data_IF_453841117103
#
_entry.id   IF_453841117103
#
_cell.length_a   1.000
_cell.length_b   1.000
_cell.length_c   1.000
_cell.angle_alpha   90.00
_cell.angle_beta   90.00
_cell.angle_gamma   90.00
#
_symmetry.space_group_name_H-M   'P 1'
#
loop_
_entity.id
_entity.type
_entity.pdbx_description
1 polymer ?
#
# COMPACT_ATOMS: atom_id res chain seq x y z
N UNK A 1 9.05 13.04 -1.75
CA UNK A 1 9.73 12.35 -2.76
C UNK A 1 9.51 11.09 -2.41
N UNK A 2 9.15 10.49 -3.56
CA UNK A 2 9.26 9.10 -3.56
C UNK A 2 10.11 7.99 -4.46
N UNK A 3 10.52 6.90 -4.18
CA UNK A 3 11.44 6.77 -4.87
C UNK A 3 11.34 4.31 -4.98
N UNK A 4 11.19 4.29 -5.87
CA UNK A 4 11.94 2.97 -5.86
C UNK A 4 12.73 2.63 -5.29
N UNK A 5 13.01 0.59 -4.25
CA UNK A 5 14.46 0.53 -3.84
C UNK A 5 13.86 -0.86 -3.84
N UNK A 6 15.49 -1.52 -4.20
CA UNK A 6 15.18 -2.98 -4.48
C UNK A 6 15.67 -4.19 -3.03
N UNK A 7 15.25 -5.24 -3.64
CA UNK A 7 15.07 -5.60 -1.87
C UNK A 7 16.33 -6.33 -1.52
N UNK A 8 17.65 -6.20 -2.10
CA UNK A 8 19.02 -6.24 -2.26
C UNK A 8 19.85 -5.37 -1.77
N UNK A 9 18.81 -4.23 -1.45
CA UNK A 9 19.49 -2.87 -1.45
C UNK A 9 18.22 -2.00 -0.43
N UNK A 10 18.25 -2.46 0.53
CA UNK A 10 16.42 -1.29 1.11
C UNK A 10 17.76 -0.74 2.13
N UNK A 11 17.20 0.90 2.33
CA UNK A 11 17.92 1.95 3.07
C UNK A 11 18.05 1.33 4.50
N UNK A 12 18.35 2.03 5.43
CA UNK A 12 18.25 1.82 6.40
C UNK A 12 16.82 2.74 7.16
N UNK A 13 16.54 1.93 8.35
CA UNK A 13 15.69 1.96 9.20
C UNK A 13 13.86 1.22 7.96
N UNK A 14 14.49 0.64 6.60
CA UNK A 14 13.40 0.38 6.22
C UNK A 14 12.66 -0.89 6.66
N UNK A 15 13.42 -1.66 7.23
CA UNK A 15 12.62 -3.15 7.69
C UNK A 15 12.00 -2.87 9.06
N UNK A 16 12.62 -1.58 9.69
CA UNK A 16 11.73 -1.09 10.93
C UNK A 16 10.06 -0.64 10.61
N UNK A 17 10.30 0.26 9.79
CA UNK A 17 8.98 0.69 9.93
C UNK A 17 7.81 -0.26 8.58
N UNK A 18 8.53 -1.24 8.06
CA UNK A 18 8.00 -2.10 7.24
C UNK A 18 7.56 -3.10 8.41
N UNK A 19 7.80 -3.53 9.33
CA UNK A 19 7.35 -4.70 9.85
C UNK A 19 6.28 -3.25 10.46
N UNK A 20 6.00 -2.08 11.03
CA UNK A 20 4.98 -1.74 11.60
C UNK A 20 3.62 -1.71 10.64
N UNK A 21 3.07 -2.55 9.51
CA UNK A 21 2.29 -3.18 8.77
C UNK A 21 1.53 -4.64 9.12
N UNK A 22 2.42 -5.29 9.72
CA UNK A 22 2.36 -6.62 9.73
C UNK A 22 1.78 -7.30 11.08
N UNK A 23 0.86 -7.83 11.24
CA UNK A 23 0.18 -8.54 12.34
C UNK A 23 1.05 -9.15 12.98
N UNK A 24 2.06 -10.13 11.98
CA UNK A 24 2.96 -10.40 13.01
C UNK A 24 4.71 -10.00 12.43
N UNK A 25 5.23 -9.24 13.17
CA UNK A 25 6.45 -8.61 13.16
C UNK A 25 7.34 -9.49 12.82
N UNK A 26 7.60 -10.43 13.74
CA UNK A 26 8.67 -11.61 13.46
C UNK A 26 8.99 -12.26 12.58
N UNK A 27 7.67 -12.44 11.30
CA UNK A 27 7.51 -12.90 10.04
C UNK A 27 7.97 -11.50 9.04
N UNK A 28 8.87 -10.59 9.68
CA UNK A 28 8.71 -9.52 8.46
C UNK A 28 9.86 -9.92 7.56
N UNK A 29 11.40 -10.55 7.72
CA UNK A 29 12.03 -10.90 6.47
C UNK A 29 11.36 -11.84 5.31
N UNK A 30 10.83 -12.83 5.89
CA UNK A 30 10.04 -13.83 4.98
C UNK A 30 9.02 -12.81 4.36
N UNK A 31 8.07 -12.53 4.90
CA UNK A 31 7.44 -11.49 4.08
C UNK A 31 8.31 -10.45 2.73
N UNK A 32 9.10 -9.95 3.24
CA UNK A 32 9.83 -9.07 2.20
C UNK A 32 10.70 -9.49 1.27
N UNK A 33 11.12 -10.78 1.50
CA UNK A 33 11.78 -12.11 0.70
C UNK A 33 10.46 -12.23 -0.87
N UNK A 34 9.05 -11.88 -0.28
CA UNK A 34 8.54 -12.03 -1.73
C UNK A 34 8.49 -10.97 -2.65
N UNK A 35 9.79 -10.19 -2.58
CA UNK A 35 9.91 -8.92 -3.39
C UNK A 35 10.61 -9.07 -3.95
N UNK A 36 11.08 -10.42 -3.97
CA UNK A 36 12.55 -10.64 -5.06
C UNK A 36 11.91 -10.79 -5.96
N UNK A 37 10.24 -11.67 -6.53
CA UNK A 37 9.78 -11.45 -7.36
C UNK A 37 9.38 -10.41 -8.07
N UNK A 38 10.06 -10.32 -9.38
CA UNK A 38 9.71 -8.91 -10.90
C UNK A 38 8.30 -8.15 -10.37
N UNK A 39 7.38 -8.92 -9.99
CA UNK A 39 6.00 -8.20 -10.19
C UNK A 39 6.13 -6.99 -9.10
N UNK A 40 6.47 -7.71 -7.93
CA UNK A 40 6.07 -7.43 -6.48
C UNK A 40 7.68 -6.03 -6.48
N UNK A 41 6.88 -4.82 -6.43
CA UNK A 41 8.16 -3.62 -5.96
C UNK A 41 7.82 -2.91 -4.80
N UNK A 42 9.00 -2.18 -4.09
CA UNK A 42 8.38 -1.62 -3.02
C UNK A 42 9.36 0.02 -3.11
N UNK A 43 8.57 0.94 -2.17
CA UNK A 43 8.57 2.05 -2.61
C UNK A 43 9.34 3.07 -1.17
N UNK A 44 9.84 3.80 -1.26
CA UNK A 44 9.68 4.54 -0.20
C UNK A 44 9.43 5.73 -0.26
N UNK A 45 8.95 6.70 0.71
CA UNK A 45 9.13 8.23 0.63
C UNK A 45 9.77 9.20 1.91
N UNK A 46 10.29 10.08 1.21
CA UNK A 46 11.40 10.44 1.81
C UNK A 46 11.14 12.03 2.37
N UNK A 47 11.09 12.55 3.79
CA UNK A 47 10.86 13.87 4.12
C UNK A 47 11.69 14.16 4.70
N UNK A 48 12.34 15.42 4.12
CA UNK A 48 13.92 16.14 4.69
C UNK A 48 14.88 15.14 4.92
N UNK A 49 15.36 14.07 4.09
CA UNK A 49 15.84 12.92 3.34
C UNK A 49 15.83 11.91 4.36
N UNK A 50 15.26 11.77 5.41
CA UNK A 50 14.41 10.65 6.31
C UNK A 50 13.15 9.51 5.54
N UNK A 51 13.45 8.72 5.76
CA UNK A 51 11.96 7.71 5.44
C UNK A 51 10.69 8.36 6.31
N UNK A 52 9.79 7.96 5.77
CA UNK A 52 8.48 8.51 6.58
C UNK A 52 7.64 7.46 6.53
N UNK A 53 7.60 6.76 5.38
CA UNK A 53 6.63 5.69 4.61
C UNK A 53 7.34 4.62 3.50
N UNK A 54 6.51 3.79 3.67
CA UNK A 54 7.14 2.62 3.25
C UNK A 54 5.92 2.20 1.97
N UNK A 55 6.14 1.13 1.14
CA UNK A 55 4.37 0.55 0.50
C UNK A 55 5.31 -0.50 -0.25
N UNK A 56 4.56 -2.04 -0.64
CA UNK A 56 4.66 -2.63 -1.87
C UNK A 56 3.37 -3.14 -2.55
N UNK A 57 4.08 -2.83 -4.22
CA UNK A 57 2.73 -3.05 -5.15
C UNK A 57 3.42 -4.31 -5.88
N UNK A 58 2.09 -4.85 -5.67
CA UNK A 58 2.34 -5.87 -6.88
C UNK A 58 1.84 -5.56 -8.40
N UNK A 59 2.51 -5.25 -9.34
CA UNK A 59 2.34 -4.93 -10.92
C UNK A 59 2.74 -6.01 -11.70
N UNK A 60 1.27 -6.32 -12.04
CA UNK A 60 1.46 -7.64 -13.50
C UNK A 60 0.58 -7.32 -14.30
N UNK A 61 1.17 -7.73 -15.86
CA UNK A 61 0.38 -7.37 -16.94
C UNK A 61 -0.70 -8.01 -17.06
N UNK A 62 -0.75 -9.24 -16.40
CA UNK A 62 -2.17 -9.96 -16.88
C UNK A 62 -3.41 -9.60 -15.70
N UNK A 63 -2.73 -9.14 -14.28
CA UNK A 63 -3.81 -8.74 -13.26
C UNK A 63 -3.72 -7.55 -12.82
N UNK A 64 -4.84 -7.43 -11.88
CA UNK A 64 -5.06 -5.89 -11.41
C UNK A 64 -4.36 -5.63 -10.41
N UNK A 65 -3.39 -4.16 -10.62
CA UNK A 65 -2.21 -4.14 -9.76
C UNK A 65 -3.07 -3.98 -7.87
N UNK A 66 -2.07 -4.44 -7.24
CA UNK A 66 -2.42 -4.60 -5.68
C UNK A 66 -1.36 -3.83 -4.73
N UNK A 67 -2.02 -2.73 -3.98
CA UNK A 67 -1.45 -2.09 -2.90
C UNK A 67 -0.72 -3.79 -2.17
N UNK A 68 0.30 -4.41 -1.46
CA UNK A 68 0.44 -5.66 -0.75
C UNK A 68 0.58 -4.54 0.86
N UNK A 69 1.48 -3.84 1.07
CA UNK A 69 1.64 -3.37 2.22
C UNK A 69 2.14 -1.92 1.64
N UNK A 70 1.88 -1.58 3.11
CA UNK A 70 1.78 0.45 3.45
C UNK A 70 1.94 0.37 4.97
N UNK A 71 3.14 1.39 5.49
CA UNK A 71 3.28 1.55 6.62
C UNK A 71 3.71 3.16 6.75
N UNK A 72 3.53 3.89 7.26
CA UNK A 72 3.81 5.06 7.59
C UNK A 72 4.78 5.07 9.24
N UNK A 73 6.04 5.76 8.95
CA UNK A 73 6.56 5.76 10.35
C UNK A 73 6.23 6.03 11.58
N UNK A 74 5.79 5.32 12.80
CA UNK A 74 5.24 5.62 13.79
C UNK A 74 4.57 7.19 14.43
N UNK A 75 5.87 7.85 14.00
CA UNK A 75 5.83 9.31 14.36
C UNK A 75 5.13 10.56 13.81
N UNK A 76 5.32 9.75 12.32
CA UNK A 76 4.65 10.66 11.11
C UNK A 76 3.36 10.45 11.03
N UNK A 77 2.54 9.34 11.69
CA UNK A 77 1.14 8.90 10.99
C UNK A 77 -0.02 10.31 11.64
N UNK A 78 -1.15 10.11 10.66
CA UNK A 78 -2.14 11.11 10.73
C UNK A 78 -1.55 12.40 10.05
N UNK A 79 -0.72 12.40 9.29
CA UNK A 79 -0.43 13.61 8.50
C UNK A 79 -0.71 14.06 6.83
N UNK A 80 -1.13 12.71 6.26
CA UNK A 80 -1.53 12.16 5.22
C UNK A 80 -0.12 11.56 4.08
N UNK A 81 1.06 11.15 4.70
CA UNK A 81 1.83 10.44 4.16
C UNK A 81 1.56 9.65 3.39
N UNK A 82 0.48 8.68 4.15
CA UNK A 82 0.14 7.35 3.52
C UNK A 82 -0.98 7.55 2.32
N UNK A 83 -1.90 8.90 2.13
CA UNK A 83 -2.62 9.11 1.05
C UNK A 83 -1.62 9.49 0.46
N UNK A 84 -0.82 10.51 0.38
CA UNK A 84 0.23 10.80 -0.10
C UNK A 84 1.09 9.88 -1.19
N UNK A 85 1.98 9.09 -0.67
CA UNK A 85 2.53 7.52 -1.46
C UNK A 85 1.35 7.14 -2.14
N UNK A 86 0.15 6.61 -1.77
CA UNK A 86 -1.30 5.80 -2.96
C UNK A 86 -1.01 6.57 -3.73
N UNK A 87 -1.31 8.16 -3.59
CA UNK A 87 -1.78 8.89 -5.31
C UNK A 87 -0.49 9.11 -5.90
N UNK A 88 0.36 9.46 -5.33
CA UNK A 88 1.84 9.16 -6.41
C UNK A 88 2.27 8.21 -7.06
N UNK A 89 2.02 7.09 -6.46
CA UNK A 89 2.11 5.48 -6.67
C UNK A 89 1.00 5.68 -7.87
N UNK A 90 -0.17 5.85 -7.60
CA UNK A 90 -1.43 5.71 -8.71
C UNK A 90 -1.11 6.49 -10.02
N UNK A 91 -0.22 7.88 -9.70
CA UNK A 91 -0.03 8.80 -11.19
C UNK A 91 1.23 8.56 -12.01
N UNK A 92 2.11 7.95 -10.78
CA UNK A 92 3.73 7.43 -11.60
C UNK A 92 3.17 6.03 -12.41
N UNK A 93 2.30 5.49 -11.90
CA UNK A 93 2.32 4.53 -13.08
C UNK A 93 1.24 4.03 -13.72
N UNK A 94 0.72 5.22 -13.81
CA UNK A 94 -0.92 5.22 -14.69
C UNK A 94 -1.52 4.17 -14.61
N UNK A 95 -2.00 4.06 -13.24
CA UNK A 95 -2.72 2.80 -12.53
C UNK A 95 -4.01 3.36 -12.82
N UNK A 96 -5.10 2.44 -13.48
CA UNK A 96 -6.29 2.61 -13.58
C UNK A 96 -6.85 2.33 -12.29
N UNK A 97 -6.87 0.90 -11.87
CA UNK A 97 -7.82 0.33 -10.78
C UNK A 97 -6.27 -0.06 -9.99
N UNK A 98 -7.04 0.15 -8.72
CA UNK A 98 -5.51 -0.66 -7.53
C UNK A 98 -6.72 -1.49 -6.60
N UNK A 99 -6.20 -2.46 -6.09
CA UNK A 99 -7.00 -3.50 -5.50
C UNK A 99 -6.32 -3.19 -3.86
N UNK A 100 -6.98 -3.24 -2.57
CA UNK A 100 -6.22 -3.60 -1.83
C UNK A 100 -7.06 -4.44 -0.33
N UNK A 101 -6.43 -5.33 0.19
CA UNK A 101 -7.07 -6.32 1.07
C UNK A 101 -6.55 -5.34 2.32
N UNK A 102 -7.70 -5.20 3.26
CA UNK A 102 -7.32 -4.88 4.81
C UNK A 102 -8.59 -5.36 5.83
N UNK A 103 -8.05 -4.89 6.83
CA UNK A 103 -8.74 -5.36 8.14
C UNK A 103 -9.79 -4.09 8.32
N UNK A 104 -11.14 -4.10 9.02
CA UNK A 104 -12.20 -2.85 9.83
C UNK A 104 -11.29 -1.92 10.17
N UNK A 105 -9.89 -2.15 11.12
CA UNK A 105 -9.18 -0.86 11.20
C UNK A 105 -8.95 0.03 9.94
N UNK A 106 -8.63 -0.56 9.34
CA UNK A 106 -8.26 0.35 8.22
C UNK A 106 -8.87 0.65 6.96
N UNK A 107 -10.34 0.51 6.84
CA UNK A 107 -11.17 0.47 5.61
C UNK A 107 -11.32 2.02 5.59
N UNK A 108 -11.70 2.70 6.78
CA UNK A 108 -12.29 4.12 6.55
C UNK A 108 -10.74 4.62 5.84
N UNK A 109 -9.57 4.57 6.26
CA UNK A 109 -8.38 5.23 5.85
C UNK A 109 -8.99 5.12 4.22
N UNK A 110 -8.73 3.77 3.76
CA UNK A 110 -8.94 3.89 2.15
C UNK A 110 -9.55 4.79 1.35
N UNK A 111 -11.06 4.24 2.64
CA UNK A 111 -12.25 4.73 1.55
C UNK A 111 -12.10 6.68 1.73
N UNK A 112 -11.61 7.33 2.23
CA UNK A 112 -11.12 8.76 2.55
C UNK A 112 -10.57 8.86 1.05
N UNK A 113 -9.58 8.01 1.07
CA UNK A 113 -8.95 8.17 -0.27
C UNK A 113 -9.65 7.86 -2.04
N UNK A 114 -10.82 7.62 -1.72
CA UNK A 114 -11.59 7.04 -2.92
C UNK A 114 -11.76 5.45 -3.45
N UNK A 115 -11.19 4.72 -2.47
CA UNK A 115 -11.40 3.50 -2.63
C UNK A 115 -12.96 3.02 -2.29
N UNK A 116 -13.16 1.71 -3.08
CA UNK A 116 -14.41 1.22 -2.39
C UNK A 116 -14.76 0.31 -2.24
N UNK A 117 -15.43 -0.75 -0.96
CA UNK A 117 -15.35 -1.95 -0.58
C UNK A 117 -15.93 -2.47 -2.20
N UNK A 118 -15.65 -3.95 -2.25
CA UNK A 118 -15.84 -4.55 -3.53
C UNK A 118 -16.06 -6.07 -3.26
N UNK A 119 -15.63 -6.72 -2.17
CA UNK A 119 -16.00 -8.11 -1.56
C UNK A 119 -15.46 -7.96 0.12
N UNK A 120 -15.67 -8.77 0.90
CA UNK A 120 -15.14 -9.55 1.91
C UNK A 120 -15.59 -10.79 2.58
N UNK A 121 -14.28 -10.76 3.14
CA UNK A 121 -14.48 -12.32 3.66
C UNK A 121 -14.24 -12.66 5.12
N UNK A 122 -14.56 -13.72 5.66
CA UNK A 122 -14.49 -14.09 7.11
C UNK A 122 -13.35 -15.21 6.94
N UNK A 123 -12.65 -15.31 7.83
CA UNK A 123 -11.37 -15.99 7.49
C UNK A 123 -11.68 -16.94 8.95
N UNK A 124 -11.24 -17.66 9.07
CA UNK A 124 -11.73 -19.22 9.94
C UNK A 124 -11.67 -18.67 11.34
N UNK A 125 -10.94 -17.69 11.79
CA UNK A 125 -10.99 -17.57 13.02
C UNK A 125 -11.92 -16.10 13.47
N UNK A 126 -12.37 -15.98 12.16
CA UNK A 126 -13.81 -14.89 12.82
C UNK A 126 -13.07 -13.62 12.27
N UNK A 127 -12.20 -13.09 11.80
CA UNK A 127 -11.95 -11.90 11.73
C UNK A 127 -12.58 -11.67 10.52
N UNK A 128 -12.85 -10.30 9.75
CA UNK A 128 -13.22 -10.18 8.92
C UNK A 128 -12.27 -9.36 8.08
N UNK A 129 -11.66 -9.63 6.82
CA UNK A 129 -11.18 -8.78 5.81
C UNK A 129 -11.83 -8.33 4.30
N UNK A 130 -11.63 -6.94 4.02
CA UNK A 130 -11.94 -6.32 3.09
C UNK A 130 -11.26 -5.98 1.78
N UNK A 131 -11.81 -6.05 0.63
CA UNK A 131 -11.21 -6.06 -0.60
C UNK A 131 -12.17 -4.30 -1.18
N UNK A 132 -10.79 -3.73 -1.02
CA UNK A 132 -11.21 -2.10 -1.39
C UNK A 132 -10.49 -2.07 -3.11
N UNK A 133 -11.04 -1.23 -4.13
CA UNK A 133 -11.07 -0.95 -4.96
C UNK A 133 -11.26 0.83 -5.83
N UNK A 134 -9.50 1.05 -5.78
CA UNK A 134 -9.50 2.35 -6.44
C UNK A 134 -10.15 2.41 -7.95
N UNK A 135 -10.87 3.71 -8.42
CA UNK A 135 -10.75 3.10 -10.03
C UNK A 135 -11.06 4.87 -10.41
N UNK A 136 -9.71 4.85 -11.19
CA UNK A 136 -9.76 6.38 -12.11
C UNK A 136 -10.94 6.94 -12.79
N UNK A 137 -11.46 5.69 -13.84
CA UNK A 137 -12.52 6.15 -14.28
C UNK A 137 -13.49 6.69 -13.65
N UNK A 138 -13.80 5.82 -12.64
CA UNK A 138 -15.14 6.27 -11.96
C UNK A 138 -14.86 7.34 -11.13
N UNK A 139 -13.74 8.08 -10.73
CA UNK A 139 -13.42 9.01 -10.19
C UNK A 139 -14.15 10.02 -10.83
N UNK A 140 -13.47 10.19 -11.94
CA UNK A 140 -13.72 11.05 -13.56
C UNK A 140 -15.03 11.19 -13.63
N UNK A 141 -15.82 10.27 -14.08
CA UNK A 141 -17.12 10.01 -13.70
C UNK A 141 -17.74 11.16 -12.91
N UNK A 142 -17.41 11.33 -11.64
CA UNK A 142 -18.11 11.65 -10.77
C UNK A 142 -18.06 13.31 -11.10
N UNK A 143 -16.70 13.42 -11.51
CA UNK A 143 -16.32 15.25 -12.01
C UNK A 143 -17.29 15.71 -12.83
N UNK A 144 -17.47 14.49 -13.83
CA UNK A 144 -18.07 15.28 -15.26
C UNK A 144 -19.95 15.44 -15.50
N UNK A 145 -20.26 14.59 -14.06
CA UNK A 145 -21.55 14.73 -13.26
C UNK A 145 -21.68 16.21 -12.76
#
# INVERSE_FOLDING_TARGET
MIREVEFDNLPGRFREIFSGCLGRPEQSEEVLKMYRAPERRLFVMRQEGSIVAVAGLKLHELEEPELLHLAVRKDKRRRGFGRTLIKTMIDAFIIDTLAVWTDEDAVGFYEKIGFNIVNEIQTLNGLVRYKLRFSRAKSRGRQET
#
